data_IF_793621955672
#
_entry.id   IF_793621955672
#
_cell.length_a   1.000
_cell.length_b   1.000
_cell.length_c   1.000
_cell.angle_alpha   90.00
_cell.angle_beta   90.00
_cell.angle_gamma   90.00
#
_symmetry.space_group_name_H-M   'P 1'
#
loop_
_entity.id
_entity.type
_entity.pdbx_description
1 polymer ?
#
# COMPACT_ATOMS: atom_id res chain seq x y z
N UNK A 1 -20.00 -36.69 -12.29
CA UNK A 1 -18.42 -36.80 -12.63
C UNK A 1 -17.79 -35.72 -11.78
N UNK A 2 -16.79 -36.36 -10.63
CA UNK A 2 -15.82 -35.96 -9.44
C UNK A 2 -15.00 -34.91 -10.19
N UNK A 3 -15.08 -34.02 -9.89
CA UNK A 3 -14.01 -32.74 -9.42
C UNK A 3 -13.52 -32.51 -8.17
N UNK A 4 -12.66 -33.65 -7.27
CA UNK A 4 -12.06 -33.29 -6.16
C UNK A 4 -10.95 -33.16 -7.11
N UNK A 5 -10.32 -31.45 -7.57
CA UNK A 5 -9.26 -30.55 -7.69
C UNK A 5 -8.76 -30.61 -6.45
N UNK A 6 -8.13 -31.30 -5.51
CA UNK A 6 -7.02 -30.86 -4.72
C UNK A 6 -6.02 -30.27 -4.98
N UNK A 7 -5.26 -29.39 -6.19
CA UNK A 7 -4.87 -28.45 -6.15
C UNK A 7 -4.48 -27.66 -5.52
N UNK A 8 -3.28 -28.01 -4.45
CA UNK A 8 -2.74 -27.31 -3.58
C UNK A 8 -2.06 -25.95 -4.46
N UNK A 9 -2.17 -24.59 -3.52
CA UNK A 9 -1.90 -23.62 -4.75
C UNK A 9 -0.32 -23.76 -5.04
N UNK A 10 -0.06 -22.74 -5.82
CA UNK A 10 0.99 -22.86 -6.36
C UNK A 10 2.16 -22.29 -5.56
N UNK A 11 3.08 -22.45 -5.16
CA UNK A 11 4.37 -21.80 -4.19
C UNK A 11 4.31 -20.19 -4.11
N UNK A 12 4.07 -19.91 -3.10
CA UNK A 12 4.57 -18.32 -3.18
C UNK A 12 6.13 -18.14 -3.84
N UNK A 13 6.69 -16.03 -4.61
CA UNK A 13 7.78 -16.61 -4.70
C UNK A 13 9.01 -16.65 -3.92
N UNK A 14 9.58 -17.35 -3.79
CA UNK A 14 10.70 -17.66 -2.41
C UNK A 14 11.93 -16.00 -2.53
N UNK A 15 11.82 -15.66 -3.20
CA UNK A 15 12.37 -13.74 -2.95
C UNK A 15 11.49 -12.81 -2.08
N UNK A 16 11.93 -11.86 -1.71
CA UNK A 16 11.68 -10.68 -0.90
C UNK A 16 10.73 -9.89 -1.44
N UNK A 17 10.78 -10.47 -2.97
CA UNK A 17 10.03 -9.56 -4.05
C UNK A 17 10.10 -9.92 -5.36
N UNK A 18 9.18 -9.58 -6.15
CA UNK A 18 8.93 -10.20 -7.13
C UNK A 18 8.15 -9.48 -8.18
N UNK A 19 8.32 -8.92 -9.37
CA UNK A 19 7.90 -7.94 -10.66
C UNK A 19 7.00 -9.43 -11.33
N UNK A 20 6.16 -8.72 -11.63
CA UNK A 20 4.93 -9.88 -12.17
C UNK A 20 4.04 -8.67 -13.60
N UNK A 21 3.96 -9.24 -14.77
CA UNK A 21 3.61 -8.42 -15.69
C UNK A 21 2.03 -8.60 -15.29
N UNK A 22 1.19 -7.39 -15.76
CA UNK A 22 -0.22 -7.47 -15.76
C UNK A 22 -0.73 -7.55 -16.96
N UNK A 23 -1.52 -8.19 -17.10
CA UNK A 23 -2.19 -8.70 -18.58
C UNK A 23 -2.87 -7.67 -19.06
N UNK A 24 -2.75 -7.39 -20.39
CA UNK A 24 -3.80 -6.16 -21.23
C UNK A 24 -3.41 -5.02 -20.51
N UNK A 25 -2.34 -4.61 -20.27
CA UNK A 25 -2.05 -3.64 -19.94
C UNK A 25 -1.83 -1.98 -20.88
N UNK A 26 -2.93 -1.19 -21.25
CA UNK A 26 -2.86 -0.57 -22.26
C UNK A 26 -0.91 0.14 -21.97
N UNK A 27 -0.37 -0.19 -23.79
CA UNK A 27 0.55 0.90 -24.47
C UNK A 27 0.30 2.18 -23.79
N UNK A 28 1.17 3.07 -23.03
CA UNK A 28 0.75 4.60 -23.47
C UNK A 28 -0.63 5.52 -22.69
N UNK A 29 -0.90 4.80 -22.17
CA UNK A 29 -1.86 5.10 -21.53
C UNK A 29 -2.12 6.67 -21.94
N UNK A 30 -3.53 7.38 -22.03
CA UNK A 30 -3.53 8.71 -21.39
C UNK A 30 -2.98 9.38 -20.38
N UNK A 31 -2.18 10.31 -19.75
CA UNK A 31 -1.74 11.33 -18.68
C UNK A 31 -3.46 10.84 -17.64
N UNK A 32 -2.83 10.93 -16.71
CA UNK A 32 -3.54 11.34 -15.30
C UNK A 32 -3.01 12.58 -15.44
N UNK A 33 -4.06 13.86 -15.05
CA UNK A 33 -3.64 14.93 -14.03
C UNK A 33 -4.66 14.63 -13.46
N UNK A 34 -3.93 15.38 -11.63
CA UNK A 34 -4.33 15.86 -10.55
C UNK A 34 -4.88 16.87 -9.97
N UNK A 35 -5.79 17.48 -8.95
CA UNK A 35 -6.43 18.17 -8.49
C UNK A 35 -5.29 18.39 -7.31
N UNK A 36 -5.79 16.84 -6.49
CA UNK A 36 -5.25 17.05 -5.52
C UNK A 36 -4.64 15.52 -4.99
N UNK A 37 -3.80 15.53 -3.95
CA UNK A 37 -3.11 14.84 -3.14
C UNK A 37 -4.07 13.92 -2.85
N UNK A 38 -4.53 12.94 -2.31
CA UNK A 38 -5.32 12.22 -2.05
C UNK A 38 -5.59 10.89 -1.67
N UNK A 39 -6.31 10.32 -1.16
CA UNK A 39 -6.06 8.56 -0.90
C UNK A 39 -7.53 7.73 -1.10
N UNK A 40 -8.09 6.97 -1.93
CA UNK A 40 -9.26 6.15 -1.31
C UNK A 40 -8.35 4.31 -0.94
N UNK A 41 -9.38 4.36 0.10
CA UNK A 41 -8.99 2.75 0.60
C UNK A 41 -10.40 2.23 0.54
N UNK A 42 -10.70 0.40 0.39
CA UNK A 42 -11.19 -0.32 0.74
C UNK A 42 -10.58 -1.57 1.39
N UNK A 43 -11.70 -1.96 2.19
CA UNK A 43 -11.31 -3.42 3.02
C UNK A 43 -12.39 -4.21 2.83
N UNK A 44 -11.94 -4.95 2.84
CA UNK A 44 -12.92 -6.42 1.80
C UNK A 44 -13.21 -7.51 1.26
N UNK A 45 -14.50 -7.88 0.53
CA UNK A 45 -14.53 -9.33 -0.21
C UNK A 45 -13.57 -8.70 -1.43
N UNK A 46 -13.37 -9.23 -2.27
CA UNK A 46 -13.11 -8.71 -3.67
C UNK A 46 -13.78 -8.32 -4.01
N UNK A 47 -13.45 -6.84 -4.85
CA UNK A 47 -14.71 -6.21 -5.72
C UNK A 47 -15.51 -7.17 -6.54
N UNK A 48 -16.53 -6.69 -6.85
CA UNK A 48 -17.22 -7.51 -8.16
C UNK A 48 -16.76 -6.52 -9.53
N UNK A 49 -15.86 -7.00 -10.42
CA UNK A 49 -15.58 -6.23 -11.78
C UNK A 49 -16.55 -7.28 -12.50
N UNK A 50 -17.17 -6.68 -13.32
CA UNK A 50 -18.20 -6.50 -15.00
C UNK A 50 -17.18 -6.59 -15.86
N UNK A 51 -17.71 -7.26 -17.00
CA UNK A 51 -16.97 -7.30 -18.36
C UNK A 51 -17.65 -7.35 -19.35
N UNK A 52 -18.10 -6.04 -19.80
CA UNK A 52 -17.08 -4.76 -19.26
C UNK A 52 -17.33 -4.15 -18.41
N UNK A 53 -16.15 -3.19 -17.83
CA UNK A 53 -16.13 -2.52 -16.36
C UNK A 53 -17.47 -1.47 -16.68
N UNK A 54 -17.98 -1.62 -15.46
CA UNK A 54 -19.67 -0.71 -15.39
C UNK A 54 -19.31 0.32 -14.13
N UNK A 55 -18.94 2.02 -15.02
CA UNK A 55 -18.96 2.82 -13.85
C UNK A 55 -19.98 2.95 -12.83
N UNK A 56 -20.80 2.01 -12.77
CA UNK A 56 -21.72 2.36 -11.38
C UNK A 56 -22.40 0.86 -10.70
N UNK A 57 -21.59 -0.01 -11.12
CA UNK A 57 -21.77 -1.25 -10.24
C UNK A 57 -20.53 -1.92 -9.85
N UNK A 58 -19.41 -1.91 -10.47
CA UNK A 58 -18.09 -2.55 -10.35
C UNK A 58 -17.60 -1.80 -8.92
N UNK A 59 -17.50 -0.60 -8.62
CA UNK A 59 -16.83 0.25 -7.59
C UNK A 59 -17.98 0.97 -6.43
N UNK A 60 -17.74 0.55 -5.24
CA UNK A 60 -18.60 1.55 -4.37
C UNK A 60 -18.48 2.93 -4.90
N UNK A 61 -19.58 3.73 -4.45
CA UNK A 61 -20.38 5.20 -4.83
C UNK A 61 -18.97 5.63 -4.75
N UNK A 62 -18.44 5.98 -3.17
CA UNK A 62 -17.37 6.88 -2.39
C UNK A 62 -16.17 6.36 -3.07
N UNK A 63 -15.68 5.62 -4.02
CA UNK A 63 -14.66 6.03 -4.94
C UNK A 63 -14.75 6.75 -6.20
N UNK A 64 -16.04 6.90 -6.88
CA UNK A 64 -16.32 7.87 -7.77
C UNK A 64 -16.29 9.46 -7.91
N UNK A 65 -16.85 9.18 -6.13
CA UNK A 65 -16.89 10.50 -5.57
C UNK A 65 -15.68 10.91 -5.29
N UNK A 66 -14.46 10.20 -4.61
CA UNK A 66 -13.17 10.75 -4.63
C UNK A 66 -12.05 10.85 -5.86
N UNK A 67 -12.36 9.88 -7.22
CA UNK A 67 -12.06 10.37 -7.81
C UNK A 67 -12.40 10.92 -8.74
N UNK A 68 -13.42 11.82 -8.79
CA UNK A 68 -13.89 13.42 -9.07
C UNK A 68 -13.89 14.15 -8.76
N UNK A 69 -13.38 14.23 -7.79
CA UNK A 69 -12.28 14.88 -6.47
C UNK A 69 -11.11 15.05 -7.03
N UNK A 70 -10.46 13.75 -7.02
CA UNK A 70 -9.05 14.02 -7.31
C UNK A 70 -8.19 14.15 -8.35
N UNK A 71 -8.87 13.92 -9.65
CA UNK A 71 -8.56 13.50 -11.30
C UNK A 71 -9.51 15.19 -11.65
N UNK A 72 -8.69 15.38 -12.75
CA UNK A 72 -9.46 16.19 -13.78
C UNK A 72 -10.51 16.01 -14.23
N UNK A 73 -11.59 16.40 -14.56
CA UNK A 73 -12.44 15.92 -15.70
C UNK A 73 -12.16 14.93 -16.87
N UNK A 74 -11.08 15.85 -17.37
CA UNK A 74 -10.47 14.71 -18.47
C UNK A 74 -9.58 13.25 -18.08
N UNK A 75 -9.22 12.97 -17.04
CA UNK A 75 -8.43 12.04 -16.64
C UNK A 75 -9.41 11.11 -15.83
N UNK A 76 -10.55 11.89 -15.08
CA UNK A 76 -10.84 10.92 -14.16
C UNK A 76 -11.48 9.79 -15.01
N UNK A 77 -12.04 9.69 -16.24
CA UNK A 77 -12.70 8.13 -17.36
C UNK A 77 -11.23 7.63 -17.35
N UNK A 78 -9.96 8.07 -17.63
CA UNK A 78 -8.75 6.90 -17.89
C UNK A 78 -8.37 6.35 -16.60
N UNK A 79 -9.20 6.45 -15.40
CA UNK A 79 -8.58 5.90 -14.11
C UNK A 79 -9.37 4.24 -14.22
N UNK A 80 -10.58 4.54 -14.21
CA UNK A 80 -11.15 3.10 -13.93
C UNK A 80 -10.62 1.98 -15.07
N UNK A 81 -10.76 2.20 -16.12
CA UNK A 81 -10.04 1.14 -17.23
C UNK A 81 -8.55 0.70 -16.81
N UNK A 82 -7.64 1.30 -16.43
CA UNK A 82 -6.37 0.78 -15.42
C UNK A 82 -6.41 0.54 -14.62
N UNK A 83 -7.34 0.81 -13.29
CA UNK A 83 -7.93 -0.01 -12.29
C UNK A 83 -7.88 -1.33 -12.57
N UNK A 84 -8.87 -0.88 -13.08
CA UNK A 84 -9.78 -2.77 -13.41
C UNK A 84 -8.76 -3.65 -14.01
N UNK A 85 -8.16 -3.00 -15.16
CA UNK A 85 -6.93 -4.12 -15.48
C UNK A 85 -6.16 -4.30 -14.22
N UNK A 86 -5.62 -3.61 -13.46
CA UNK A 86 -5.17 -4.52 -12.24
C UNK A 86 -5.52 -4.93 -11.51
N UNK A 87 -6.89 -4.57 -10.72
CA UNK A 87 -7.37 -5.37 -10.50
C UNK A 87 -8.53 -6.64 -10.45
N UNK A 88 -8.14 -7.08 -11.80
CA UNK A 88 -8.29 -8.63 -12.71
C UNK A 88 -6.53 -9.23 -12.00
N UNK A 89 -5.68 -9.04 -12.81
CA UNK A 89 -4.27 -9.39 -12.14
C UNK A 89 -4.71 -10.01 -11.13
N UNK A 90 -4.88 -8.62 -10.13
CA UNK A 90 -4.69 -9.40 -8.52
C UNK A 90 -5.50 -9.71 -8.32
N UNK A 91 -6.79 -10.15 -8.26
CA UNK A 91 -8.09 -11.25 -7.73
C UNK A 91 -7.56 -12.41 -8.29
N UNK A 92 -7.26 -12.63 -9.85
CA UNK A 92 -6.32 -13.74 -10.53
C UNK A 92 -5.33 -14.51 -9.02
N UNK A 93 -4.22 -13.51 -9.01
CA UNK A 93 -2.79 -13.74 -8.15
C UNK A 93 -4.18 -14.25 -6.84
N UNK A 94 -4.92 -13.58 -5.95
CA UNK A 94 -5.24 -13.71 -5.26
C UNK A 94 -5.93 -14.67 -5.19
N UNK A 95 -6.79 -15.28 -5.62
CA UNK A 95 -7.38 -16.85 -5.64
C UNK A 95 -6.87 -18.07 -6.06
N UNK A 96 -5.55 -17.37 -6.89
CA UNK A 96 -4.34 -18.99 -7.03
C UNK A 96 -3.95 -18.94 -5.64
N UNK A 97 -4.45 -17.88 -4.68
CA UNK A 97 -3.60 -18.38 -2.83
C UNK A 97 -4.47 -17.81 -2.51
N UNK A 98 -5.85 -18.65 -2.48
CA UNK A 98 -7.30 -19.26 -2.44
C UNK A 98 -7.17 -17.65 -0.76
N UNK A 99 -7.28 -16.40 -1.21
CA UNK A 99 -7.76 -15.37 -0.95
C UNK A 99 -8.35 -14.57 -1.11
N UNK A 100 -9.70 -14.43 -0.82
CA UNK A 100 -11.05 -13.78 -1.49
C UNK A 100 -11.60 -12.40 -0.82
N UNK A 101 -10.43 -11.75 0.02
CA UNK A 101 -10.58 -10.40 1.10
C UNK A 101 -8.99 -9.70 0.94
N UNK A 102 -9.40 -8.46 0.69
CA UNK A 102 -8.20 -7.74 0.77
C UNK A 102 -8.29 -6.07 1.58
N UNK A 103 -7.52 -5.61 1.49
CA UNK A 103 -7.47 -4.16 2.27
C UNK A 103 -6.35 -3.04 0.67
N UNK A 104 -7.11 -2.46 -0.25
CA UNK A 104 -6.52 -2.01 -1.01
C UNK A 104 -6.78 -0.22 -0.99
N UNK A 105 -5.87 -0.12 -1.40
CA UNK A 105 -5.74 1.23 -0.94
C UNK A 105 -4.92 2.08 -2.84
N UNK A 106 -5.75 3.06 -2.78
CA UNK A 106 -5.40 4.00 -3.95
C UNK A 106 -4.55 5.31 -3.21
N UNK A 107 -3.62 5.57 -3.63
CA UNK A 107 -3.19 6.94 -3.52
C UNK A 107 -2.16 7.92 -4.48
N UNK A 108 -2.92 8.83 -5.06
CA UNK A 108 -3.23 9.69 -5.43
C UNK A 108 -2.13 10.85 -5.10
N UNK A 109 -0.98 11.12 -5.92
CA UNK A 109 -0.08 12.45 -5.19
C UNK A 109 0.23 13.02 -6.28
N UNK A 110 0.43 14.42 -5.96
CA UNK A 110 0.90 15.32 -6.71
C UNK A 110 2.48 15.51 -6.84
N UNK A 111 3.05 16.50 -7.17
CA UNK A 111 4.54 16.33 -7.06
C UNK A 111 4.55 17.48 -5.59
N UNK A 112 6.02 16.50 -4.95
CA UNK A 112 6.50 16.87 -3.97
C UNK A 112 7.42 16.64 -3.52
N UNK A 113 8.54 17.39 -3.02
CA UNK A 113 9.82 16.97 -2.00
C UNK A 113 9.77 16.09 -1.13
N UNK A 114 8.57 15.71 -0.67
CA UNK A 114 8.43 15.05 0.87
C UNK A 114 9.60 13.68 0.72
N UNK A 115 9.60 12.97 -0.66
CA UNK A 115 10.00 12.22 -1.00
C UNK A 115 11.75 12.51 -2.08
N UNK A 116 12.32 13.67 -1.95
CA UNK A 116 13.62 13.74 -3.05
C UNK A 116 15.08 12.73 -1.76
N UNK A 117 14.41 12.28 -0.55
CA UNK A 117 15.16 11.85 0.41
C UNK A 117 14.21 10.06 0.53
N UNK A 118 15.59 9.31 0.03
CA UNK A 118 14.81 7.83 -0.09
C UNK A 118 14.10 7.42 1.15
N UNK A 119 13.21 6.70 1.98
CA UNK A 119 12.73 6.88 2.87
C UNK A 119 12.32 4.91 2.96
N UNK A 120 13.76 4.35 2.83
CA UNK A 120 13.60 2.98 3.39
C UNK A 120 13.00 2.43 4.61
N UNK A 121 12.28 1.36 3.99
CA UNK A 121 11.53 0.88 5.22
C UNK A 121 11.42 -1.02 4.83
N UNK A 122 11.24 -1.20 6.16
CA UNK A 122 10.33 -3.02 5.64
C UNK A 122 9.09 -3.18 6.38
N UNK A 123 7.94 -3.26 5.58
CA UNK A 123 6.61 -3.13 6.60
C UNK A 123 6.95 -4.48 7.48
N UNK A 124 5.82 -3.76 8.73
CA UNK A 124 5.70 -4.97 9.78
C UNK A 124 4.65 -5.66 9.06
N UNK A 125 4.56 -6.83 10.36
CA UNK A 125 3.53 -7.58 9.71
C UNK A 125 2.23 -7.11 10.00
N UNK A 126 1.32 -7.37 9.28
CA UNK A 126 -0.55 -6.84 9.36
C UNK A 126 -1.14 -7.56 10.47
N UNK A 127 -1.00 -9.08 10.31
CA UNK A 127 -2.10 -9.81 10.94
C UNK A 127 -0.75 -10.42 12.19
N UNK A 128 -1.25 -10.96 13.25
CA UNK A 128 -0.34 -12.17 14.12
C UNK A 128 -0.20 -13.14 13.75
N UNK A 129 1.27 -13.56 13.56
CA UNK A 129 2.05 -14.72 13.42
C UNK A 129 1.80 -15.67 14.26
N UNK A 130 1.16 -15.61 15.14
CA UNK A 130 0.96 -16.84 15.92
C UNK A 130 -0.90 -17.40 15.83
N UNK A 131 -1.89 -16.15 15.02
CA UNK A 131 -2.79 -16.69 14.70
C UNK A 131 -2.96 -16.64 13.48
N UNK A 132 -2.41 -16.20 12.61
CA UNK A 132 -2.95 -16.07 10.74
C UNK A 132 -2.04 -17.63 10.38
N UNK A 133 -2.70 -18.07 9.37
CA UNK A 133 -1.67 -19.64 9.02
C UNK A 133 -0.35 -18.78 8.60
N UNK A 134 0.40 -18.41 9.32
CA UNK A 134 1.49 -17.51 8.75
C UNK A 134 2.85 -18.31 7.78
N UNK A 135 2.18 -19.71 7.79
CA UNK A 135 2.96 -20.59 7.02
C UNK A 135 2.63 -19.87 5.25
N UNK A 136 1.75 -19.22 5.67
CA UNK A 136 1.38 -18.83 3.79
C UNK A 136 1.79 -17.27 3.37
N UNK A 137 2.58 -17.02 4.70
CA UNK A 137 3.20 -15.58 4.20
C UNK A 137 2.72 -14.21 4.35
N UNK A 138 3.05 -13.37 5.24
CA UNK A 138 2.77 -11.96 5.24
C UNK A 138 2.92 -11.35 4.09
N UNK A 139 2.66 -10.75 3.06
CA UNK A 139 2.94 -10.44 1.90
C UNK A 139 2.26 -9.23 1.36
N UNK A 140 2.06 -8.48 0.32
CA UNK A 140 1.89 -7.72 -0.26
C UNK A 140 1.78 -7.47 -1.75
N UNK A 141 0.81 -6.90 -2.28
CA UNK A 141 0.98 -6.61 -4.23
C UNK A 141 0.90 -4.94 -3.97
N UNK A 142 1.41 -4.10 -4.78
CA UNK A 142 1.46 -3.28 -4.94
C UNK A 142 1.81 -2.62 -6.38
N UNK A 143 1.11 -1.62 -7.27
CA UNK A 143 1.60 -0.69 -8.72
C UNK A 143 1.58 0.30 -8.57
N UNK A 144 2.28 0.83 -9.70
CA UNK A 144 2.11 2.39 -9.70
C UNK A 144 1.50 2.42 -11.52
N UNK A 145 0.11 2.82 -11.55
CA UNK A 145 -1.07 3.17 -12.35
C UNK A 145 -0.21 4.32 -13.39
N UNK A 146 0.53 5.46 -12.53
CA UNK A 146 0.84 6.76 -13.35
C UNK A 146 2.11 6.64 -12.42
N UNK A 147 3.44 7.25 -12.81
CA UNK A 147 4.44 7.86 -12.47
C UNK A 147 5.40 6.94 -11.65
N UNK A 148 6.81 6.81 -11.06
CA UNK A 148 7.43 6.37 -10.45
C UNK A 148 7.10 5.09 -9.79
N UNK A 149 8.25 4.01 -10.01
CA UNK A 149 7.25 3.03 -9.38
C UNK A 149 8.23 2.49 -8.03
N UNK A 150 7.63 1.67 -6.94
CA UNK A 150 8.17 1.90 -5.44
C UNK A 150 10.08 1.36 -5.91
N UNK A 151 10.36 1.70 -5.11
CA UNK A 151 11.95 1.43 -5.13
C UNK A 151 12.44 0.38 -4.27
N UNK A 152 12.87 -0.92 -4.86
CA UNK A 152 13.18 -2.28 -3.96
C UNK A 152 14.61 -2.18 -3.26
N UNK A 153 15.44 -2.26 -2.73
CA UNK A 153 16.91 -3.14 -2.63
C UNK A 153 17.30 -4.44 -3.00
N UNK A 154 18.02 -4.54 -4.11
CA UNK A 154 18.11 -5.90 -4.26
C UNK A 154 19.04 -6.66 -3.72
N UNK A 155 20.05 -6.60 -2.39
CA UNK A 155 20.26 -7.40 -1.43
C UNK A 155 19.38 -6.63 -0.09
N UNK A 156 18.49 -7.44 -0.30
CA UNK A 156 17.18 -7.19 0.68
C UNK A 156 17.83 -8.02 2.19
N UNK A 157 19.22 -9.01 1.93
CA UNK A 157 19.31 -9.38 3.50
C UNK A 157 20.04 -8.57 4.08
N UNK A 158 20.90 -7.75 3.18
CA UNK A 158 21.81 -6.73 3.68
C UNK A 158 21.31 -5.41 4.22
N UNK A 159 20.02 -5.27 3.41
CA UNK A 159 19.64 -3.99 3.62
C UNK A 159 18.89 -3.94 4.74
N UNK A 160 18.03 -5.46 5.31
CA UNK A 160 17.38 -5.79 6.76
C UNK A 160 18.49 -5.27 7.87
N UNK A 161 19.73 -5.64 7.80
CA UNK A 161 20.95 -5.88 8.56
C UNK A 161 20.86 -4.62 9.17
N UNK A 162 21.26 -3.25 7.78
CA UNK A 162 21.27 -1.70 8.31
C UNK A 162 20.08 -1.47 8.54
N UNK A 163 18.99 -1.87 8.16
CA UNK A 163 17.45 -1.16 9.20
C UNK A 163 17.42 -1.81 10.23
N UNK A 164 17.64 -2.77 10.92
CA UNK A 164 17.62 -3.54 11.92
C UNK A 164 18.66 -2.89 13.18
N UNK A 165 19.68 -2.47 12.73
CA UNK A 165 21.29 -2.41 12.85
C UNK A 165 20.73 -0.79 13.64
N UNK A 166 20.50 -0.05 12.74
CA UNK A 166 20.20 1.46 12.92
C UNK A 166 19.05 1.21 13.99
N UNK A 167 18.32 0.46 13.36
CA UNK A 167 16.99 0.67 14.89
C UNK A 167 17.29 0.29 16.01
N UNK A 168 18.38 -0.04 16.03
CA UNK A 168 18.77 -0.86 17.34
C UNK A 168 19.69 0.13 17.81
N UNK A 169 20.58 0.82 17.41
CA UNK A 169 21.63 2.18 17.46
C UNK A 169 20.78 2.65 18.35
N UNK A 170 19.93 3.68 17.38
CA UNK A 170 19.21 4.68 18.02
C UNK A 170 18.39 4.53 18.81
N UNK A 171 17.29 3.35 18.89
CA UNK A 171 17.18 2.80 20.87
C UNK A 171 17.86 2.90 21.56
N UNK A 172 18.96 2.18 21.61
CA UNK A 172 19.83 2.13 22.23
C UNK A 172 20.39 3.61 22.64
N UNK A 173 20.55 4.85 22.12
CA UNK A 173 21.26 5.94 22.15
C UNK A 173 20.18 6.88 23.05
N UNK A 174 18.99 6.55 22.67
CA UNK A 174 17.53 7.39 23.07
C UNK A 174 16.85 6.52 24.38
N UNK A 175 17.38 5.52 24.84
CA UNK A 175 17.61 4.87 26.39
C UNK A 175 17.51 5.85 27.51
N UNK A 176 17.02 6.30 28.09
CA UNK A 176 17.18 7.22 29.47
C UNK A 176 16.97 8.71 29.08
N UNK A 177 16.80 8.98 27.83
CA UNK A 177 16.67 10.84 27.64
C UNK A 177 15.41 10.73 27.65
N UNK A 178 15.35 12.11 28.96
CA UNK A 178 13.78 12.83 29.29
C UNK A 178 13.76 13.55 27.76
N UNK A 179 12.34 13.05 27.39
CA UNK A 179 12.02 13.57 26.78
C UNK A 179 10.44 13.95 26.61
N UNK A 180 9.92 15.01 26.10
CA UNK A 180 8.28 15.48 26.26
C UNK A 180 7.61 14.36 25.14
N UNK A 181 7.40 13.14 25.04
CA UNK A 181 6.10 12.72 24.36
C UNK A 181 5.57 12.12 25.60
N UNK A 182 4.16 12.42 25.47
CA UNK A 182 3.00 11.53 26.09
C UNK A 182 2.50 10.59 25.31
N UNK A 183 3.25 9.46 24.74
CA UNK A 183 2.08 8.35 24.48
C UNK A 183 3.19 7.91 23.34
N UNK A 184 2.96 6.18 23.84
CA UNK A 184 3.74 4.81 23.48
C UNK A 184 4.58 5.02 22.69
N UNK A 185 5.77 4.43 22.48
CA UNK A 185 7.04 4.17 21.97
C UNK A 185 7.94 5.34 21.14
N UNK A 186 8.59 6.04 22.04
CA UNK A 186 9.47 7.04 21.27
C UNK A 186 10.33 7.11 19.96
N UNK A 187 10.38 6.03 19.38
CA UNK A 187 11.14 5.23 18.08
C UNK A 187 10.14 5.84 17.20
N UNK A 188 8.84 5.85 17.52
CA UNK A 188 7.48 6.66 16.45
C UNK A 188 7.92 8.32 16.74
N UNK A 189 8.60 8.88 17.55
CA UNK A 189 8.26 10.54 17.36
C UNK A 189 9.25 10.43 16.80
N UNK A 190 8.48 11.79 15.80
CA UNK A 190 8.76 12.45 14.51
C UNK A 190 10.43 12.79 14.60
N UNK A 191 11.44 13.32 15.29
CA UNK A 191 12.67 13.38 15.64
C UNK A 191 13.58 12.33 15.34
N UNK A 192 12.99 11.01 16.01
CA UNK A 192 13.92 9.61 16.13
C UNK A 192 13.55 9.22 14.72
N UNK A 193 12.12 9.01 14.56
CA UNK A 193 11.73 9.05 13.02
C UNK A 193 12.87 9.27 11.82
N UNK A 194 12.93 10.59 11.98
CA UNK A 194 13.94 11.32 10.98
C UNK A 194 15.77 10.91 11.02
N UNK A 195 15.76 11.20 12.31
CA UNK A 195 16.88 10.14 12.44
C UNK A 195 17.67 9.03 12.29
N UNK A 196 16.34 7.84 11.88
CA UNK A 196 16.71 6.41 11.46
C UNK A 196 16.46 6.61 9.93
N UNK A 197 16.06 7.26 9.38
CA UNK A 197 15.49 7.38 7.90
C UNK A 197 16.51 7.92 7.57
N UNK A 198 17.58 9.05 8.03
CA UNK A 198 18.93 9.43 7.57
C UNK A 198 19.88 8.36 8.03
N UNK A 199 20.30 7.79 8.92
CA UNK A 199 21.11 7.06 8.94
C UNK A 199 20.76 5.58 7.93
N UNK A 200 19.70 4.89 7.93
CA UNK A 200 19.67 3.94 7.32
C UNK A 200 19.72 4.61 5.75
N UNK A 201 19.45 5.77 5.16
CA UNK A 201 19.29 6.34 3.78
C UNK A 201 21.26 6.02 3.86
N UNK A 202 21.89 6.39 4.64
CA UNK A 202 23.85 6.94 4.45
C UNK A 202 24.22 5.39 4.59
N UNK A 203 23.47 4.12 5.45
CA UNK A 203 23.67 2.99 5.18
C UNK A 203 23.23 1.83 3.86
N UNK A 204 22.66 2.41 3.26
CA UNK A 204 22.25 1.75 1.76
C UNK A 204 22.36 2.95 0.73
N UNK A 205 23.37 3.63 0.93
CA UNK A 205 23.84 4.83 -0.24
C UNK A 205 24.77 3.61 -1.28
N UNK A 206 24.87 3.70 -2.38
CA UNK A 206 25.43 2.94 -3.76
C UNK A 206 24.83 1.60 -3.53
N UNK A 207 23.77 1.09 -2.95
CA UNK A 207 23.16 -0.25 -3.13
C UNK A 207 22.40 -0.59 -4.27
N UNK A 208 22.79 -1.37 -5.19
CA UNK A 208 21.61 -1.47 -6.25
C UNK A 208 20.26 -1.38 -5.82
N UNK A 209 19.62 -0.94 -6.40
CA UNK A 209 18.01 -0.69 -6.56
C UNK A 209 17.54 -0.68 -7.72
N UNK A 210 16.19 -1.26 -8.06
CA UNK A 210 15.32 -1.85 -9.05
C UNK A 210 13.86 -1.33 -8.60
N UNK A 211 13.16 -0.77 -9.73
CA UNK A 211 11.94 -0.46 -9.63
C UNK A 211 11.12 -1.48 -10.83
N UNK A 212 9.66 -1.60 -10.54
CA UNK A 212 8.70 -2.19 -11.77
C UNK A 212 9.31 -1.21 -12.63
N UNK A 213 8.08 -1.89 -13.66
CA UNK A 213 8.28 -1.49 -15.32
C UNK A 213 6.64 -0.92 -14.99
N UNK A 214 6.86 0.07 -15.89
CA UNK A 214 4.76 0.23 -16.77
C UNK A 214 4.31 -1.12 -16.49
N UNK A 215 3.42 -1.38 -16.51
CA UNK A 215 2.47 -2.85 -16.36
C UNK A 215 3.20 -3.77 -15.94
N UNK A 216 4.07 -3.64 -14.56
CA UNK A 216 4.26 -4.42 -13.87
C UNK A 216 3.23 -4.33 -12.43
N UNK A 217 3.11 -5.37 -11.49
CA UNK A 217 2.36 -5.23 -9.95
C UNK A 217 4.02 -6.21 -9.54
N UNK A 218 3.97 -5.99 -8.24
CA UNK A 218 5.67 -6.19 -7.36
C UNK A 218 4.50 -7.07 -5.79
N UNK A 219 4.59 -8.09 -6.38
CA UNK A 219 4.86 -9.28 -5.01
C UNK A 219 6.37 -8.84 -4.21
N UNK A 220 5.80 -8.65 -2.96
CA UNK A 220 7.14 -8.79 -1.76
C UNK A 220 6.25 -8.90 -0.81
N UNK A 221 7.35 -9.88 0.18
CA UNK A 221 6.61 -10.22 2.06
C UNK A 221 7.35 -9.12 2.78
N UNK A 222 6.38 -9.10 3.82
CA UNK A 222 6.56 -8.23 5.33
C UNK A 222 7.85 -8.79 6.08
N UNK A 223 7.45 -7.93 7.65
CA UNK A 223 7.91 -8.67 8.50
C UNK A 223 8.93 -8.32 8.26
N UNK A 224 9.94 -8.76 9.79
CA UNK A 224 11.29 -7.73 10.25
C UNK A 224 12.47 -9.32 9.65
N UNK A 225 12.02 -10.44 9.30
CA UNK A 225 12.90 -11.32 8.37
C UNK A 225 12.93 -11.53 7.19
N UNK A 226 11.64 -11.85 6.38
CA UNK A 226 11.62 -11.66 5.06
C UNK A 226 11.11 -10.44 4.34
N UNK A 227 11.08 -9.39 5.12
CA UNK A 227 10.48 -8.32 4.60
C UNK A 227 11.18 -7.26 3.46
N UNK A 228 11.08 -7.05 2.47
CA UNK A 228 11.38 -6.28 1.32
C UNK A 228 11.75 -4.49 2.04
N UNK A 229 13.12 -4.58 1.45
CA UNK A 229 13.02 -3.35 2.04
C UNK A 229 13.48 -2.42 0.70
N UNK A 230 12.09 -1.24 1.17
CA UNK A 230 11.69 -0.52 0.02
C UNK A 230 12.02 0.88 0.30
N UNK A 231 11.49 1.91 -0.61
CA UNK A 231 11.47 3.19 -0.62
C UNK A 231 10.48 3.58 -1.32
N UNK A 232 9.48 4.60 -0.88
CA UNK A 232 8.76 6.09 -2.20
C UNK A 232 9.78 6.41 -3.41
N UNK A 233 9.61 6.22 -4.52
CA UNK A 233 10.45 7.35 -5.16
C UNK A 233 10.37 8.62 -5.12
N UNK A 234 11.22 9.03 -5.70
CA UNK A 234 11.00 11.02 -5.49
C UNK A 234 9.92 10.73 -6.66
N UNK A 235 8.85 11.91 -6.22
CA UNK A 235 7.59 12.22 -7.13
C UNK A 235 7.80 13.42 -7.55
N UNK A 236 8.67 13.59 -8.50
CA UNK A 236 8.42 14.69 -9.68
C UNK A 236 7.08 15.08 -10.44
N UNK A 237 6.31 14.03 -10.45
CA UNK A 237 5.43 14.39 -11.28
C UNK A 237 4.11 13.48 -10.39
N UNK A 238 2.86 13.91 -11.18
CA UNK A 238 1.72 13.31 -10.59
C UNK A 238 1.60 11.52 -10.30
N UNK A 239 1.64 10.88 -9.73
CA UNK A 239 1.63 9.27 -8.98
C UNK A 239 0.48 8.80 -8.57
N UNK A 240 0.08 8.08 -9.39
CA UNK A 240 -1.56 6.61 -8.72
C UNK A 240 -0.35 5.74 -8.10
N UNK A 241 -0.89 5.66 -7.18
CA UNK A 241 -0.12 4.06 -6.64
C UNK A 241 -1.09 3.16 -5.79
N UNK A 242 -1.35 2.03 -5.92
CA UNK A 242 -1.93 0.68 -5.68
C UNK A 242 -1.28 -0.12 -4.84
N UNK A 243 -2.00 -0.27 -3.59
CA UNK A 243 -1.52 -1.09 -2.90
C UNK A 243 -2.23 -2.22 -2.24
N UNK A 244 -1.99 -3.46 -2.20
CA UNK A 244 -3.17 -4.52 -1.51
C UNK A 244 -2.52 -5.54 -0.70
N UNK A 245 -3.20 -5.69 0.32
CA UNK A 245 -2.51 -5.87 1.68
C UNK A 245 -3.69 -7.35 1.44
N UNK A 246 -4.02 -8.90 1.06
CA UNK A 246 -4.58 -9.51 1.58
C UNK A 246 -4.70 -10.32 2.84
N UNK A 247 -6.10 -10.41 3.08
CA UNK A 247 -6.07 -11.01 4.08
C UNK A 247 -7.12 -12.18 4.19
N UNK A 248 -7.49 -13.22 5.45
CA UNK A 248 -8.84 -13.75 5.80
C UNK A 248 -9.50 -12.40 5.75
N UNK A 249 -11.33 -12.94 5.84
CA UNK A 249 -12.19 -11.88 6.47
C UNK A 249 -11.74 -11.70 8.11
N UNK A 250 -12.05 -12.93 8.75
CA UNK A 250 -11.26 -12.91 10.63
C UNK A 250 -10.06 -11.72 10.71
N UNK A 251 -9.09 -11.93 10.00
CA UNK A 251 -7.60 -10.77 10.00
C UNK A 251 -8.08 -9.85 9.84
N UNK A 252 -9.07 -9.45 8.65
CA UNK A 252 -9.04 -8.21 8.10
C UNK A 252 -10.14 -7.52 9.21
N UNK A 253 -11.10 -7.96 9.56
CA UNK A 253 -12.48 -7.39 10.84
C UNK A 253 -11.93 -7.35 11.68
N UNK A 254 -10.37 -7.94 12.21
CA UNK A 254 -9.55 -7.98 13.80
C UNK A 254 -8.60 -6.91 13.31
N UNK A 255 -8.21 -6.43 12.35
CA UNK A 255 -7.38 -5.16 11.90
C UNK A 255 -8.15 -4.00 12.11
N UNK A 256 -9.80 -4.24 11.33
CA UNK A 256 -10.70 -3.19 11.40
C UNK A 256 -11.20 -2.70 12.71
N UNK A 257 -11.22 -3.38 13.21
CA UNK A 257 -11.98 -3.28 15.15
C UNK A 257 -11.25 -2.54 15.69
N UNK A 258 -9.40 -2.95 15.37
CA UNK A 258 -8.51 -1.78 16.29
C UNK A 258 -8.96 -0.53 16.11
N UNK A 259 -8.81 0.01 15.06
CA UNK A 259 -9.18 1.12 14.44
C UNK A 259 -10.60 1.77 14.45
N UNK A 260 -11.89 1.18 15.40
CA UNK A 260 -13.19 1.50 15.78
C UNK A 260 -13.89 1.31 14.28
N UNK A 261 -13.35 0.50 13.47
CA UNK A 261 -13.75 0.61 11.56
C UNK A 261 -14.86 -0.43 11.57
N UNK A 262 -16.11 -0.63 11.26
CA UNK A 262 -17.00 -2.12 10.24
C UNK A 262 -16.37 -2.38 9.11
N UNK A 263 -16.54 -3.83 9.30
CA UNK A 263 -16.28 -4.16 7.96
C UNK A 263 -17.66 -5.05 7.01
N UNK A 264 -17.59 -4.91 5.89
CA UNK A 264 -16.41 -4.37 4.75
C UNK A 264 -16.58 -2.75 5.08
N UNK A 265 -15.72 -1.84 4.56
CA UNK A 265 -15.93 -0.23 4.62
C UNK A 265 -14.98 -0.11 3.15
N UNK A 266 -15.34 1.22 2.54
CA UNK A 266 -14.82 1.94 1.61
C UNK A 266 -14.91 3.46 2.44
N UNK A 267 -13.45 3.92 2.26
CA UNK A 267 -13.55 5.67 2.83
C UNK A 267 -12.35 6.12 1.64
N UNK A 268 -12.32 7.68 1.95
CA UNK A 268 -11.30 8.41 1.28
C UNK A 268 -10.64 9.60 2.16
N UNK A 269 -9.52 9.75 2.40
CA UNK A 269 -8.50 10.89 2.79
C UNK A 269 -8.27 12.21 1.88
N UNK A 270 -8.38 13.09 2.62
CA UNK A 270 -7.75 14.06 0.98
C UNK A 270 -9.45 14.56 0.52
N UNK A 271 -10.21 14.34 0.96
CA UNK A 271 -11.27 14.74 -0.02
C UNK A 271 -12.37 15.26 0.81
N UNK A 272 -12.89 16.64 0.98
CA UNK A 272 -13.78 17.21 2.04
C UNK A 272 -15.21 16.31 2.19
N UNK A 273 -15.54 16.30 3.74
CA UNK A 273 -16.53 15.52 3.81
C UNK A 273 -17.49 16.04 3.34
N UNK A 274 -18.61 16.10 2.38
CA UNK A 274 -19.71 16.30 2.05
C UNK A 274 -20.68 15.72 3.71
N UNK A 275 -21.21 16.94 4.56
CA UNK A 275 -22.30 16.98 5.77
C UNK A 275 -23.03 17.21 4.60
N UNK A 276 -24.12 16.70 4.06
CA UNK A 276 -25.60 16.91 4.11
C UNK A 276 -26.05 17.80 5.08
N UNK A 277 -25.84 18.33 5.53
CA UNK A 277 -27.00 19.60 5.74
C UNK A 277 -27.38 19.31 6.99
N UNK A 278 -26.88 20.75 8.03
CA UNK A 278 -27.33 21.45 9.22
C UNK A 278 -26.99 20.92 10.81
N UNK A 279 -25.95 21.89 11.01
CA UNK A 279 -25.25 22.08 12.50
C UNK A 279 -24.44 22.55 12.44
N UNK A 280 -23.64 23.13 12.72
CA UNK A 280 -22.77 23.86 13.87
C UNK A 280 -21.28 22.77 13.60
N UNK A 281 -20.15 24.06 13.58
CA UNK A 281 -19.17 23.51 13.16
C UNK A 281 -18.39 23.22 14.55
N UNK A 282 -18.13 21.42 14.29
CA UNK A 282 -17.18 21.05 15.58
C UNK A 282 -15.75 21.01 15.13
N UNK A 283 -14.78 21.57 15.35
CA UNK A 283 -13.27 20.84 15.01
C UNK A 283 -12.63 19.77 15.56
N UNK A 284 -12.09 18.78 14.36
CA UNK A 284 -11.87 17.70 14.38
C UNK A 284 -10.45 17.29 14.00
N UNK A 285 -9.74 18.75 13.72
CA UNK A 285 -8.60 18.55 13.76
C UNK A 285 -7.47 18.30 14.97
N UNK A 286 -7.73 17.32 15.31
CA UNK A 286 -6.24 16.08 15.66
C UNK A 286 -6.25 14.78 16.27
N UNK A 287 -6.03 13.85 15.47
CA UNK A 287 -5.63 12.13 15.93
C UNK A 287 -5.40 11.49 14.50
N UNK A 288 -4.50 11.72 13.62
CA UNK A 288 -3.74 10.64 13.13
C UNK A 288 -2.30 10.93 13.00
#
# INVERSE_FOLDING_TARGET
>A
MNFLSSSKPPPLPNRDFHFIPIPDTPANPPPLTLTHTSTWTYCGPLLPLSNPPSPTTDLPPIFHAWCAHTLTPISAPHLLPRLTTLLRAVHTFLRQHARQHYWLTIRASQPTGDFDTPRWHADDDFFDPARSDAARGCWKLCATLQGPGTLFAVDGRGARRVLRGVKERVRRAERGREHVCCGVRCVACGRTSEVVREEVRVGLEGREVVQPREGEMVFFRLGGREGAVHSEPRIGCDRVFVNVVPGTEEELRGLMGRWGMEFPRSWSLGVPTVVDGGGEEGEMADKL
#
